data_IF_328538814328
#
_entry.id   IF_328538814328
#
_cell.length_a   1.000
_cell.length_b   1.000
_cell.length_c   1.000
_cell.angle_alpha   90.00
_cell.angle_beta   90.00
_cell.angle_gamma   90.00
#
_symmetry.space_group_name_H-M   'P 1'
#
loop_
_entity.id
_entity.type
_entity.pdbx_description
1 polymer ?
#
# COMPACT_ATOMS: atom_id res chain seq x y z
N UNK A 1 -5.63 7.73 23.43
CA UNK A 1 -5.95 7.02 24.84
C UNK A 1 -4.43 5.88 25.25
N UNK A 2 -3.73 6.18 25.97
CA UNK A 2 -2.64 5.28 26.25
C UNK A 2 -2.60 3.37 26.11
N UNK A 3 -1.83 2.53 26.07
CA UNK A 3 -2.57 1.64 25.91
C UNK A 3 -2.28 0.83 27.55
N UNK A 4 -2.36 1.73 28.66
CA UNK A 4 -2.77 1.72 29.88
C UNK A 4 -4.12 1.70 30.09
N UNK A 5 -4.46 2.33 29.70
CA UNK A 5 -6.20 2.57 29.27
C UNK A 5 -7.10 1.34 28.90
N UNK A 6 -6.47 0.75 28.11
CA UNK A 6 -6.91 -0.54 27.35
C UNK A 6 -6.57 -1.90 27.55
N UNK A 7 -5.16 -1.93 28.18
CA UNK A 7 -4.41 -3.14 28.20
C UNK A 7 -5.38 -4.58 28.89
N UNK A 8 -6.34 -4.03 30.14
CA UNK A 8 -7.13 -5.18 30.72
C UNK A 8 -8.12 -6.08 29.40
N UNK A 9 -8.29 -5.37 28.26
CA UNK A 9 -9.19 -5.61 27.38
C UNK A 9 -9.05 -6.35 26.51
N UNK A 10 -7.85 -6.35 26.02
CA UNK A 10 -6.75 -7.44 25.46
C UNK A 10 -6.95 -8.80 25.53
N UNK A 11 -8.03 -9.12 26.38
CA UNK A 11 -8.13 -10.74 26.35
C UNK A 11 -9.52 -11.29 25.97
N UNK A 12 -10.17 -10.13 25.60
CA UNK A 12 -11.84 -9.88 25.12
C UNK A 12 -11.49 -10.14 23.50
N UNK A 13 -10.24 -9.51 22.42
CA UNK A 13 -10.09 -9.44 21.65
C UNK A 13 -10.28 -10.33 20.68
N UNK A 14 -10.30 -10.58 19.79
CA UNK A 14 -10.96 -11.65 18.63
C UNK A 14 -9.45 -11.75 18.08
N UNK A 15 -8.70 -12.97 18.05
CA UNK A 15 -7.64 -13.19 17.58
C UNK A 15 -7.26 -13.75 16.36
N UNK A 16 -6.68 -13.56 15.01
CA UNK A 16 -6.85 -13.47 14.28
C UNK A 16 -4.98 -13.77 14.09
N UNK A 17 -4.95 -15.14 13.91
CA UNK A 17 -3.12 -15.55 13.44
C UNK A 17 -2.93 -16.15 12.11
N UNK A 18 -2.16 -14.51 11.52
CA UNK A 18 -2.70 -14.50 10.13
C UNK A 18 -0.69 -14.94 9.87
N UNK A 19 0.11 -15.69 10.28
CA UNK A 19 1.52 -16.02 10.20
C UNK A 19 1.30 -17.56 9.42
N UNK A 20 2.10 -17.35 7.87
CA UNK A 20 2.51 -18.44 7.09
C UNK A 20 0.81 -17.96 6.08
N UNK A 21 0.08 -16.94 6.34
CA UNK A 21 -0.65 -16.59 5.46
C UNK A 21 -0.03 -16.38 3.86
N UNK A 22 -0.34 -16.53 2.84
CA UNK A 22 0.49 -15.86 1.67
C UNK A 22 -0.82 -14.98 1.11
N UNK A 23 -0.35 -14.10 0.17
CA UNK A 23 -0.87 -12.94 -0.11
C UNK A 23 -1.68 -11.86 0.80
N UNK A 24 -2.63 -11.24 -0.15
CA UNK A 24 -2.78 -9.81 0.80
C UNK A 24 -3.88 -10.59 1.56
N UNK A 25 -4.42 -10.24 2.64
CA UNK A 25 -5.20 -10.64 3.95
C UNK A 25 -5.29 -9.78 4.46
N UNK A 26 -4.92 -8.45 4.02
CA UNK A 26 -5.54 -7.12 4.85
C UNK A 26 -7.14 -6.62 4.46
N UNK A 27 -7.14 -6.84 3.39
CA UNK A 27 -8.80 -7.15 2.40
C UNK A 27 -9.84 -7.71 3.53
N UNK A 28 -8.89 -9.19 4.19
CA UNK A 28 -10.31 -9.68 5.05
C UNK A 28 -10.23 -8.99 6.35
N UNK A 29 -8.91 -9.19 6.71
CA UNK A 29 -8.49 -8.41 8.53
C UNK A 29 -9.90 -6.71 7.90
N UNK A 30 -9.40 -5.23 7.15
CA UNK A 30 -9.96 -4.42 7.31
C UNK A 30 -11.70 -4.60 6.84
N UNK A 31 -12.24 -5.65 6.65
CA UNK A 31 -13.57 -6.42 6.58
C UNK A 31 -14.43 -6.31 8.10
N UNK A 32 -12.85 -7.14 8.96
CA UNK A 32 -13.39 -7.55 10.32
C UNK A 32 -13.48 -6.19 11.09
N UNK A 33 -12.13 -5.36 11.44
CA UNK A 33 -12.43 -3.68 11.54
C UNK A 33 -12.97 -3.18 11.41
N UNK A 34 -13.62 -2.85 9.94
CA UNK A 34 -14.52 -2.11 9.87
C UNK A 34 -16.22 -2.57 10.88
N UNK A 35 -16.56 -3.66 11.21
CA UNK A 35 -17.95 -4.51 11.86
C UNK A 35 -17.59 -4.42 13.52
N UNK A 36 -16.03 -4.15 13.92
CA UNK A 36 -16.07 -3.60 14.95
C UNK A 36 -16.25 -2.96 15.66
N UNK A 37 -17.14 -2.82 16.93
CA UNK A 37 -17.30 -1.70 17.35
C UNK A 37 -16.44 -0.91 18.53
N UNK A 38 -16.66 0.35 18.47
CA UNK A 38 -16.10 1.53 19.70
C UNK A 38 -16.04 0.55 20.76
N UNK A 39 -14.89 0.66 21.64
CA UNK A 39 -14.42 -0.04 22.55
C UNK A 39 -13.78 -1.88 22.76
N UNK A 40 -14.25 -2.49 21.62
CA UNK A 40 -13.63 -3.77 21.50
C UNK A 40 -12.20 -3.39 20.29
N UNK A 41 -11.57 -4.86 19.69
CA UNK A 41 -10.29 -4.49 19.46
C UNK A 41 -10.12 -6.10 18.62
N UNK A 42 -9.50 -6.04 17.70
CA UNK A 42 -8.23 -6.98 17.47
C UNK A 42 -7.10 -7.49 17.71
N UNK A 43 -7.39 -9.15 18.12
CA UNK A 43 -5.41 -9.31 17.92
C UNK A 43 -4.79 -9.86 17.02
N UNK A 44 -3.86 -9.50 16.33
CA UNK A 44 -2.91 -9.91 15.28
C UNK A 44 -2.11 -10.74 15.67
N UNK A 45 -1.80 -11.61 14.99
CA UNK A 45 -0.33 -12.83 15.35
C UNK A 45 0.30 -12.82 13.66
N UNK A 46 1.40 -12.38 14.21
CA UNK A 46 2.58 -12.28 12.72
C UNK A 46 4.11 -12.69 13.15
N UNK A 47 4.91 -13.15 12.14
CA UNK A 47 5.92 -13.42 12.25
C UNK A 47 7.05 -12.40 12.55
N UNK A 48 6.56 -11.64 11.95
CA UNK A 48 7.13 -10.16 12.17
C UNK A 48 6.64 -8.64 12.43
N UNK A 49 6.64 -7.54 12.99
CA UNK A 49 6.49 -6.94 13.33
C UNK A 49 5.27 -5.73 12.24
N UNK A 50 4.06 -6.25 12.59
CA UNK A 50 3.24 -5.74 11.33
C UNK A 50 3.17 -4.18 10.77
N UNK A 51 4.17 -3.58 10.39
CA UNK A 51 4.03 -1.90 10.57
C UNK A 51 3.73 -1.68 9.19
N UNK A 52 3.10 -2.53 8.16
CA UNK A 52 2.37 -1.26 7.12
C UNK A 52 0.91 -1.05 7.32
N UNK A 53 0.12 -2.42 8.70
CA UNK A 53 -1.01 -2.74 8.97
C UNK A 53 -1.41 -1.43 10.11
N UNK A 54 -0.56 -0.63 11.10
CA UNK A 54 -0.58 0.25 12.10
C UNK A 54 -1.09 1.64 11.01
N UNK A 55 -0.66 2.26 10.41
CA UNK A 55 -1.39 3.48 9.46
C UNK A 55 -3.31 3.54 9.23
N UNK A 56 -3.17 2.06 8.33
CA UNK A 56 -4.31 1.81 7.96
C UNK A 56 -5.87 1.87 9.19
N UNK A 57 -5.34 0.79 10.26
CA UNK A 57 -5.75 0.42 11.70
C UNK A 57 -6.46 2.16 12.62
N UNK A 58 -5.20 3.09 12.35
CA UNK A 58 -5.23 4.33 12.97
C UNK A 58 -6.58 5.19 11.84
N UNK A 59 -6.49 5.34 10.68
CA UNK A 59 -7.32 5.84 9.76
C UNK A 59 -8.34 5.21 10.42
N UNK A 60 -8.93 3.81 10.60
CA UNK A 60 -10.10 3.31 10.85
C UNK A 60 -10.73 3.62 12.20
N UNK A 61 -10.00 4.47 12.94
CA UNK A 61 -10.06 4.99 14.53
C UNK A 61 -9.67 3.78 15.50
N UNK A 62 -8.30 2.86 15.53
CA UNK A 62 -7.77 2.58 15.91
C UNK A 62 -6.74 2.89 16.83
N UNK A 63 -6.30 2.34 17.89
CA UNK A 63 -5.22 2.62 19.00
C UNK A 63 -4.42 0.98 18.56
N UNK A 64 -3.02 1.29 18.33
CA UNK A 64 -2.44 -0.39 18.73
C UNK A 64 -1.41 -0.10 19.68
N UNK A 65 -1.00 -1.58 19.97
CA UNK A 65 0.10 -1.71 20.91
C UNK A 65 0.65 -2.96 20.22
N UNK A 66 2.11 -3.37 20.68
CA UNK A 66 2.62 -4.33 19.66
C UNK A 66 3.34 -4.79 20.84
N UNK A 67 3.57 -6.72 20.75
CA UNK A 67 4.45 -6.97 22.05
C UNK A 67 4.98 -8.14 20.93
N UNK A 68 6.34 -8.67 21.32
CA UNK A 68 7.25 -9.40 20.82
C UNK A 68 7.49 -10.48 21.61
N UNK A 69 6.88 -11.55 21.42
CA UNK A 69 6.49 -12.53 22.45
C UNK A 69 7.57 -13.83 22.27
N UNK A 70 8.21 -13.98 20.68
CA UNK A 70 9.40 -14.43 20.92
C UNK A 70 10.26 -13.86 19.68
N UNK A 71 10.91 -14.16 18.46
CA UNK A 71 12.29 -14.08 17.99
C UNK A 71 11.07 -13.84 16.70
N UNK A 72 9.90 -14.59 16.01
CA UNK A 72 9.35 -14.83 14.88
C UNK A 72 7.47 -14.74 15.92
N UNK A 73 7.24 -14.39 16.60
CA UNK A 73 5.81 -14.12 17.20
C UNK A 73 5.75 -12.57 17.76
N UNK A 74 4.61 -12.16 17.15
CA UNK A 74 4.57 -10.56 16.78
C UNK A 74 2.40 -10.37 17.14
N UNK A 75 2.41 -10.17 18.72
CA UNK A 75 1.17 -9.76 18.69
C UNK A 75 0.78 -8.65 19.12
N UNK A 76 -0.01 -7.79 17.58
CA UNK A 76 -0.49 -6.25 17.27
C UNK A 76 -1.73 -6.91 17.61
N UNK A 77 -2.51 -5.87 19.36
CA UNK A 77 -3.45 -5.36 19.71
C UNK A 77 -3.68 -4.04 19.31
N UNK A 78 -5.28 -4.42 18.43
CA UNK A 78 -6.05 -3.03 18.00
C UNK A 78 -7.08 -2.54 18.62
N UNK A 79 -6.98 -1.91 19.25
CA UNK A 79 -8.63 -1.35 20.00
C UNK A 79 -9.29 -0.27 19.52
N UNK A 80 -10.58 -0.50 19.14
CA UNK A 80 -11.27 0.78 18.65
C UNK A 80 -11.72 1.60 19.77
N UNK A 81 -10.91 3.35 19.41
CA UNK A 81 -11.17 3.90 20.23
C UNK A 81 -12.09 5.38 19.79
N UNK A 82 -12.04 5.23 18.43
CA UNK A 82 -13.20 5.95 17.47
C UNK A 82 -13.77 5.75 16.49
N UNK A 83 -15.11 5.79 15.86
CA UNK A 83 -15.52 5.40 14.51
C UNK A 83 -15.29 6.38 13.60
N UNK A 84 -14.31 6.25 12.82
CA UNK A 84 -13.90 6.51 12.09
C UNK A 84 -14.55 6.26 10.40
N UNK A 85 -15.36 7.04 9.69
CA UNK A 85 -15.56 6.47 8.29
C UNK A 85 -13.81 6.20 7.74
N UNK A 86 -14.09 4.98 6.95
CA UNK A 86 -13.34 4.89 6.17
C UNK A 86 -12.62 5.66 4.75
N UNK A 87 -11.55 5.67 5.68
CA UNK A 87 -10.97 6.87 4.61
C UNK A 87 -10.52 6.56 3.47
N UNK A 88 -10.45 5.25 3.02
CA UNK A 88 -10.18 4.12 1.54
C UNK A 88 -8.72 3.25 2.26
N UNK A 89 -8.91 2.89 1.19
CA UNK A 89 -7.75 1.37 1.59
C UNK A 89 -6.41 2.57 1.44
N UNK A 90 -5.23 2.21 1.63
CA UNK A 90 -4.16 2.46 1.54
C UNK A 90 -3.63 1.63 0.33
N UNK A 91 -3.54 2.24 -0.73
CA UNK A 91 -3.41 1.91 -2.15
C UNK A 91 -1.75 0.80 -2.55
N UNK A 92 -2.40 -0.17 -2.95
CA UNK A 92 -1.15 -0.62 -3.69
C UNK A 92 0.21 -1.28 -2.19
N UNK A 93 -0.21 -1.67 -1.44
CA UNK A 93 0.52 -1.67 0.10
C UNK A 93 1.52 -3.41 -0.46
N UNK A 94 3.12 -3.00 0.29
CA UNK A 94 4.16 -3.83 0.32
C UNK A 94 3.54 -5.92 0.18
N UNK A 95 2.24 -5.79 -0.05
CA UNK A 95 1.67 -7.53 -0.16
C UNK A 95 2.81 -8.42 -0.36
N UNK A 96 3.55 -8.22 -0.93
CA UNK A 96 4.71 -9.41 -1.19
C UNK A 96 5.02 -9.66 -0.23
N UNK A 97 5.53 -8.35 0.84
CA UNK A 97 6.55 -8.70 1.58
C UNK A 97 5.82 -9.80 2.93
N UNK A 98 4.67 -10.02 2.97
CA UNK A 98 4.40 -11.17 3.45
C UNK A 98 4.66 -12.72 3.05
N UNK A 99 5.46 -12.79 1.79
CA UNK A 99 5.57 -14.03 1.55
C UNK A 99 7.19 -14.27 1.93
N UNK A 100 8.07 -13.25 2.19
CA UNK A 100 9.18 -13.29 2.63
C UNK A 100 9.67 -14.51 3.86
N UNK A 101 9.21 -14.49 4.62
CA UNK A 101 8.96 -15.43 5.86
C UNK A 101 8.86 -16.75 5.51
N UNK A 102 8.37 -17.49 4.52
CA UNK A 102 8.31 -18.24 3.85
C UNK A 102 9.51 -19.06 3.20
N UNK A 103 11.03 -17.83 2.61
CA UNK A 103 12.27 -17.78 2.44
C UNK A 103 12.68 -18.54 3.37
N UNK A 104 12.38 -16.79 4.89
CA UNK A 104 13.10 -16.81 5.90
C UNK A 104 12.16 -15.99 6.88
N UNK A 105 12.36 -16.09 8.00
CA UNK A 105 11.59 -15.13 8.58
C UNK A 105 12.57 -14.06 9.06
N UNK A 106 13.88 -14.19 9.32
CA UNK A 106 14.53 -12.50 9.73
C UNK A 106 14.54 -11.71 8.38
N UNK A 107 14.85 -12.83 7.06
CA UNK A 107 14.40 -11.69 5.96
C UNK A 107 13.09 -10.89 6.08
N UNK A 108 11.95 -11.64 6.42
CA UNK A 108 10.51 -10.84 6.21
C UNK A 108 10.81 -9.86 7.64
N UNK A 109 11.06 -9.90 8.41
CA UNK A 109 11.52 -8.83 9.26
C UNK A 109 12.91 -7.81 9.01
N UNK A 110 13.61 -7.63 8.07
CA UNK A 110 14.23 -7.01 7.71
C UNK A 110 13.72 -6.58 6.11
N UNK A 111 12.86 -6.96 5.42
CA UNK A 111 12.35 -6.55 4.22
C UNK A 111 11.62 -5.42 4.87
N UNK A 112 10.62 -5.90 5.81
CA UNK A 112 9.42 -4.94 6.31
C UNK A 112 10.01 -3.80 7.17
N UNK A 113 11.46 -3.61 7.83
CA UNK A 113 12.08 -2.86 8.41
C UNK A 113 12.76 -1.95 7.23
N UNK A 114 13.43 -2.54 6.05
CA UNK A 114 14.15 -1.81 5.20
C UNK A 114 12.98 -1.07 4.40
N UNK A 115 11.39 -1.48 4.12
CA UNK A 115 10.32 -0.68 3.26
C UNK A 115 9.88 0.82 4.38
N UNK A 116 9.95 0.31 5.80
CA UNK A 116 9.53 1.57 6.15
C UNK A 116 10.50 2.78 6.53
N UNK A 117 11.44 2.64 6.27
CA UNK A 117 13.10 3.18 6.52
C UNK A 117 13.21 3.96 5.27
N UNK A 118 12.46 3.16 4.18
CA UNK A 118 12.78 4.16 2.87
C UNK A 118 11.58 4.57 2.71
N UNK A 119 10.31 4.23 3.11
CA UNK A 119 8.88 4.57 2.96
C UNK A 119 8.69 6.05 3.88
N UNK A 120 8.62 5.93 5.09
CA UNK A 120 7.62 6.63 5.61
C UNK A 120 8.79 7.56 7.35
N UNK A 121 10.18 7.02 7.09
CA UNK A 121 11.55 7.70 7.63
C UNK A 121 11.30 9.20 7.80
N UNK A 122 10.71 10.31 8.63
CA UNK A 122 10.79 11.47 8.77
C UNK A 122 12.12 12.33 8.28
N UNK A 123 13.24 11.93 8.27
CA UNK A 123 14.38 12.05 7.70
C UNK A 123 14.74 12.72 5.96
N UNK A 124 13.30 12.03 5.05
CA UNK A 124 13.32 12.33 3.91
C UNK A 124 13.14 13.90 3.77
N UNK A 125 13.98 13.94 2.75
CA UNK A 125 13.90 15.47 2.13
C UNK A 125 12.96 15.75 0.94
N UNK A 126 12.34 14.66 -0.06
CA UNK A 126 11.78 14.57 -1.03
C UNK A 126 10.21 14.30 -1.00
N UNK A 127 9.04 15.22 -1.49
CA UNK A 127 7.99 14.83 -0.93
C UNK A 127 7.67 13.37 -1.52
N UNK A 128 6.90 12.72 -0.73
CA UNK A 128 6.17 11.45 -1.27
C UNK A 128 6.31 11.38 -2.87
N UNK A 129 5.11 12.12 -3.65
CA UNK A 129 4.78 11.80 -4.96
C UNK A 129 5.88 11.74 -5.60
N UNK A 130 7.34 12.74 -5.04
CA UNK A 130 8.07 12.99 -6.21
C UNK A 130 9.02 11.61 -6.03
N UNK A 131 9.34 11.01 -4.58
CA UNK A 131 9.80 9.88 -4.68
C UNK A 131 9.01 8.77 -5.14
N UNK A 132 7.52 8.80 -5.37
CA UNK A 132 6.84 7.70 -6.37
C UNK A 132 7.19 7.75 -7.41
N UNK A 133 7.12 9.33 -8.02
CA UNK A 133 7.77 9.47 -9.32
C UNK A 133 9.04 8.94 -10.18
N UNK A 134 10.07 8.61 -9.02
CA UNK A 134 11.52 8.12 -8.92
C UNK A 134 11.52 6.34 -8.86
N UNK A 135 10.58 6.56 -7.87
CA UNK A 135 10.16 4.50 -8.32
C UNK A 135 9.92 4.39 -9.94
N UNK A 136 9.27 5.02 -9.77
CA UNK A 136 8.39 4.80 -11.28
C UNK A 136 9.04 4.67 -12.33
N UNK A 137 10.07 5.59 -12.69
CA UNK A 137 10.78 5.39 -13.79
C UNK A 137 11.98 4.52 -13.86
N UNK A 138 12.40 4.69 -12.42
CA UNK A 138 13.03 2.92 -12.30
C UNK A 138 12.40 2.16 -12.64
N UNK A 139 11.62 2.02 -12.02
CA UNK A 139 10.75 0.17 -12.93
C UNK A 139 10.61 0.46 -14.33
N UNK A 140 10.15 1.81 -14.82
CA UNK A 140 10.16 1.60 -16.21
C UNK A 140 11.60 1.24 -17.18
N UNK A 141 12.70 2.00 -16.23
CA UNK A 141 14.47 1.63 -16.98
C UNK A 141 14.76 0.52 -16.43
N UNK A 142 14.04 -0.33 -16.02
CA UNK A 142 14.12 -1.48 -15.33
C UNK A 142 13.28 -2.65 -15.92
N UNK A 143 12.22 -1.87 -17.18
CA UNK A 143 11.40 -2.78 -17.76
C UNK A 143 10.09 -3.86 -16.99
N UNK A 144 10.48 -3.21 -15.59
CA UNK A 144 9.01 -3.83 -14.42
C UNK A 144 7.57 -2.90 -14.37
N UNK A 145 6.92 -2.62 -15.95
CA UNK A 145 5.65 -2.25 -16.14
C UNK A 145 5.01 -2.60 -14.62
N UNK A 146 4.96 -3.62 -14.63
CA UNK A 146 3.96 -4.12 -12.95
C UNK A 146 4.24 -2.85 -11.95
N UNK A 147 5.36 -2.78 -11.28
CA UNK A 147 5.61 -2.41 -10.67
C UNK A 147 5.61 -0.45 -10.90
N UNK A 148 5.87 0.13 -12.00
CA UNK A 148 5.63 1.00 -12.61
C UNK A 148 4.23 1.54 -12.38
N UNK A 149 3.82 1.07 -12.88
CA UNK A 149 2.30 1.03 -13.13
C UNK A 149 1.50 1.21 -11.42
N UNK A 150 1.85 0.65 -10.37
CA UNK A 150 1.75 0.40 -9.05
C UNK A 150 2.60 2.13 -8.71
N UNK A 151 3.35 2.22 -9.01
CA UNK A 151 3.93 3.66 -8.50
C UNK A 151 3.08 4.52 -9.29
N UNK A 152 2.59 4.67 -10.31
CA UNK A 152 1.41 5.90 -11.08
C UNK A 152 0.08 5.68 -10.38
N UNK A 153 -0.32 4.82 -9.43
CA UNK A 153 -1.36 4.96 -9.16
C UNK A 153 -1.02 5.75 -7.95
N UNK A 154 -0.57 4.80 -7.03
CA UNK A 154 -0.20 5.53 -5.96
C UNK A 154 0.22 7.05 -5.81
N UNK A 155 0.92 7.56 -6.92
CA UNK A 155 1.44 9.31 -7.01
C UNK A 155 0.13 9.85 -7.48
N UNK A 156 -0.56 9.34 -8.23
CA UNK A 156 -1.73 10.17 -8.37
C UNK A 156 -2.95 10.64 -7.26
N UNK A 157 -2.99 9.10 -6.17
CA UNK A 157 -4.03 8.96 -5.50
C UNK A 157 -3.46 10.03 -4.08
N UNK A 158 -1.77 10.36 -4.42
CA UNK A 158 -1.36 11.18 -3.27
C UNK A 158 -1.95 12.12 -3.64
N UNK A 159 -2.19 12.71 -4.75
CA UNK A 159 -2.36 14.06 -4.81
C UNK A 159 -1.41 14.57 -5.93
N UNK A 160 -0.91 13.82 -6.41
CA UNK A 160 -0.22 14.32 -8.02
C UNK A 160 -0.55 14.93 -9.24
N UNK A 161 -0.05 16.02 -9.04
CA UNK A 161 -1.06 16.68 -10.58
C UNK A 161 -0.52 15.99 -12.26
N UNK A 162 -1.47 15.33 -12.99
CA UNK A 162 -1.43 14.59 -13.94
C UNK A 162 -0.76 15.46 -14.97
N UNK A 163 -0.26 16.88 -15.00
CA UNK A 163 0.48 17.23 -15.62
C UNK A 163 1.98 16.73 -15.21
N UNK A 164 2.56 16.23 -14.37
CA UNK A 164 3.95 15.97 -13.74
C UNK A 164 4.03 14.49 -14.56
N UNK A 165 3.24 13.71 -14.98
CA UNK A 165 3.21 12.66 -15.60
C UNK A 165 3.39 12.96 -16.95
N UNK A 166 3.16 13.97 -17.87
CA UNK A 166 3.07 14.51 -18.70
C UNK A 166 4.34 14.83 -19.15
N UNK A 167 5.14 15.18 -18.33
CA UNK A 167 7.00 15.55 -18.20
C UNK A 167 7.43 14.60 -18.24
N UNK A 168 7.23 13.31 -17.51
CA UNK A 168 7.55 12.21 -17.52
C UNK A 168 7.35 11.24 -18.71
N UNK A 169 6.21 11.40 -19.08
CA UNK A 169 6.07 10.10 -20.32
C UNK A 169 6.48 10.64 -21.47
N UNK A 170 7.06 12.15 -21.64
CA UNK A 170 8.02 12.79 -22.73
C UNK A 170 9.61 12.52 -22.57
N UNK A 171 9.94 12.43 -21.05
CA UNK A 171 11.48 11.82 -20.75
C UNK A 171 11.22 10.89 -21.30
N UNK A 172 10.35 9.48 -21.13
CA UNK A 172 10.46 8.51 -21.73
C UNK A 172 10.96 7.98 -23.11
N UNK A 173 9.65 9.04 -23.36
CA UNK A 173 9.79 8.97 -25.64
C UNK A 173 11.42 9.39 -25.97
N UNK A 174 11.68 10.44 -25.38
CA UNK A 174 13.31 11.06 -25.35
C UNK A 174 14.42 10.32 -24.76
N UNK A 175 14.62 9.54 -23.48
CA UNK A 175 15.45 9.10 -22.84
C UNK A 175 15.44 7.51 -23.35
N UNK A 176 14.62 6.47 -23.65
CA UNK A 176 14.37 5.53 -23.99
C UNK A 176 14.05 5.29 -25.59
N UNK A 177 14.01 6.45 -26.29
CA UNK A 177 13.21 6.09 -28.08
C UNK A 177 12.05 6.35 -28.14
N UNK A 178 11.79 6.85 -29.21
CA UNK A 178 10.03 6.87 -29.34
C UNK A 178 10.09 5.26 -30.09
N UNK A 179 10.64 4.28 -30.88
CA UNK A 179 10.64 3.15 -31.26
C UNK A 179 10.13 2.39 -29.66
N UNK A 180 11.32 2.04 -28.45
CA UNK A 180 10.70 1.62 -27.37
C UNK A 180 9.50 1.70 -26.97
N UNK A 181 9.16 3.07 -26.48
CA UNK A 181 8.32 3.81 -26.34
C UNK A 181 6.78 2.61 -26.93
N UNK A 182 6.70 3.09 -28.25
CA UNK A 182 6.00 2.80 -28.71
C UNK A 182 5.49 1.07 -28.42
N UNK A 183 6.67 0.32 -29.08
CA UNK A 183 6.62 -1.09 -28.48
C UNK A 183 6.55 -1.56 -27.37
N UNK A 184 7.14 -0.90 -26.06
CA UNK A 184 7.21 -1.39 -24.52
C UNK A 184 5.95 -0.77 -23.90
N UNK A 185 6.25 0.75 -23.81
CA UNK A 185 5.42 1.28 -22.83
C UNK A 185 4.19 1.98 -23.25
N UNK A 186 4.20 2.00 -24.72
CA UNK A 186 2.60 2.63 -25.55
C UNK A 186 1.36 0.85 -24.99
N UNK A 187 1.94 0.14 -25.37
CA UNK A 187 0.95 -1.43 -25.23
C UNK A 187 1.08 -1.78 -23.46
N UNK A 188 1.68 -1.24 -22.96
CA UNK A 188 1.86 -1.44 -21.36
C UNK A 188 0.41 -0.94 -20.28
N UNK A 189 0.25 -1.64 -19.41
CA UNK A 189 -0.62 -1.66 -18.35
C UNK A 189 -0.26 -0.50 -17.46
N UNK A 190 0.53 0.30 -17.77
CA UNK A 190 1.13 2.13 -17.56
C UNK A 190 0.87 2.75 -18.11
N UNK A 191 0.88 2.59 -19.74
CA UNK A 191 0.61 3.69 -20.46
C UNK A 191 -1.38 3.57 -20.34
N UNK A 192 -1.38 2.63 -20.09
CA UNK A 192 -3.63 2.35 -20.10
C UNK A 192 -4.05 3.44 -18.57
N UNK A 193 -3.31 2.94 -17.62
CA UNK A 193 -3.41 3.61 -16.65
C UNK A 193 -3.49 5.40 -16.69
N UNK A 194 -2.33 5.98 -17.56
CA UNK A 194 -1.96 7.29 -17.61
C UNK A 194 -3.10 7.99 -18.65
N UNK A 195 -3.52 6.85 -19.68
CA UNK A 195 -4.41 7.41 -20.33
C UNK A 195 -6.00 7.30 -20.18
N UNK A 196 -6.58 6.68 -18.77
CA UNK A 196 -7.31 6.75 -18.34
C UNK A 196 -7.45 7.98 -17.57
N UNK A 197 -6.38 8.18 -16.45
CA UNK A 197 -6.63 9.56 -16.33
C UNK A 197 -6.70 10.70 -17.09
N UNK A 198 -6.24 10.72 -18.09
CA UNK A 198 -6.16 11.58 -18.92
C UNK A 198 -7.64 12.09 -19.53
N UNK A 199 -7.85 10.73 -20.13
CA UNK A 199 -9.46 10.80 -20.88
C UNK A 199 -10.66 10.77 -19.93
N UNK A 200 -10.45 10.77 -18.60
CA UNK A 200 -11.44 11.25 -17.30
C UNK A 200 -11.63 12.60 -16.78
N UNK A 201 -9.93 13.04 -17.09
CA UNK A 201 -9.90 14.44 -16.36
C UNK A 201 -10.15 15.49 -17.65
N UNK A 202 -10.51 14.86 -18.94
CA UNK A 202 -10.88 15.94 -19.95
C UNK A 202 -12.64 15.48 -19.82
N UNK A 203 -12.95 14.99 -19.24
CA UNK A 203 -14.61 14.46 -19.26
C UNK A 203 -14.94 15.20 -18.01
N UNK A 204 -14.09 16.28 -17.51
CA UNK A 204 -14.41 16.68 -15.85
C UNK A 204 -14.73 16.03 -14.82
N UNK A 205 -14.26 14.54 -14.93
CA UNK A 205 -14.63 13.75 -13.78
C UNK A 205 -13.28 14.35 -12.34
N UNK A 206 -13.94 13.98 -11.48
CA UNK A 206 -13.26 14.13 -9.86
C UNK A 206 -12.28 13.34 -9.75
N UNK A 207 -11.06 13.91 -9.33
CA UNK A 207 -10.38 12.93 -8.48
C UNK A 207 -10.67 11.87 -7.61
N UNK A 208 -11.48 11.92 -7.04
CA UNK A 208 -12.09 10.59 -6.39
C UNK A 208 -12.45 9.41 -7.42
N UNK A 209 -13.39 9.74 -8.49
CA UNK A 209 -13.93 9.21 -9.14
C UNK A 209 -12.65 8.36 -10.47
N UNK A 210 -11.91 9.40 -10.49
CA UNK A 210 -10.62 8.45 -11.32
C UNK A 210 -10.08 7.69 -10.23
N UNK A 211 -9.27 8.03 -9.20
CA UNK A 211 -9.16 6.72 -8.53
C UNK A 211 -9.44 6.18 -8.31
N UNK A 212 -11.11 5.60 -7.87
CA UNK A 212 -11.80 4.48 -7.65
C UNK A 212 -11.94 3.95 -8.99
N UNK A 213 -11.42 4.01 -10.47
CA UNK A 213 -11.92 3.49 -11.58
C UNK A 213 -10.04 3.08 -11.56
N UNK A 214 -9.11 3.58 -11.31
CA UNK A 214 -8.07 3.41 -10.86
C UNK A 214 -7.42 2.05 -10.46
N UNK A 215 -8.28 2.04 -8.92
CA UNK A 215 -8.53 1.00 -8.10
C UNK A 215 -9.11 -0.23 -8.67
N UNK A 216 -9.87 0.12 -9.50
CA UNK A 216 -10.67 -1.20 -9.79
C UNK A 216 -10.01 -1.87 -10.99
N UNK A 217 -9.58 -0.76 -12.03
CA UNK A 217 -8.78 -1.58 -13.37
C UNK A 217 -7.18 -1.58 -13.09
N UNK A 218 -6.38 -1.06 -12.00
CA UNK A 218 -5.18 -1.00 -12.46
C UNK A 218 -4.95 -0.80 -11.11
N UNK A 219 -5.97 -1.36 -9.93
CA UNK A 219 -5.29 -1.86 -8.24
C UNK A 219 -4.80 -3.86 -8.18
N UNK A 220 -4.85 -3.80 -6.84
CA UNK A 220 -4.84 -5.91 -6.72
C UNK A 220 -4.89 -6.81 -7.31
N UNK A 221 -6.69 -6.16 -8.00
CA UNK A 221 -7.17 -7.28 -9.07
C UNK A 221 -7.18 -7.45 -10.09
N UNK A 222 -6.05 -6.78 -10.90
CA UNK A 222 -5.31 -6.41 -12.04
C UNK A 222 -4.66 -7.73 -12.03
N UNK A 223 -4.49 -8.72 -13.24
CA UNK A 223 -3.41 -9.75 -12.97
C UNK A 223 -2.21 -9.46 -13.70
N UNK A 224 -1.98 -8.28 -14.44
CA UNK A 224 -0.60 -7.41 -14.58
C UNK A 224 -0.13 -6.44 -13.60
N UNK A 225 -1.01 -5.90 -12.51
CA UNK A 225 -0.52 -4.90 -10.82
C UNK A 225 -0.13 -5.82 -10.04
N UNK A 226 -1.29 -7.07 -10.11
CA UNK A 226 -1.00 -7.98 -8.89
C UNK A 226 0.41 -8.62 -8.20
N UNK A 227 0.76 -8.08 -6.95
CA UNK A 227 1.73 -8.97 -6.39
C UNK A 227 1.02 -10.55 -6.25
N UNK A 228 1.64 -11.28 -6.22
CA UNK A 228 1.49 -12.50 -5.69
C UNK A 228 2.62 -13.38 -5.30
#
# INVERSE_FOLDING_TARGET
MSYADWKDKTTDFKKIDVRGIQGNFFQGLKKQAINTPVGEGLEIVQSFDPIPLYDVMEGLGFEHHTEQVNENEFHAYFYRSENQEDTGDIPMRPAALTNMPLIDEELGKVAVQFWDLTWNDGKRHLPYEIRLLLSLTNAVGAGRMRQATRELVKAYIHGLNSAALDDVFELFAWNQGIGYFSSEIGPSTLFAAYKTIKNMERKGKSREDIAAVLMEKFGEKNPDVKVM
#
